data_IF_172233060571
#
_entry.id   IF_172233060571
#
_cell.length_a   1.000
_cell.length_b   1.000
_cell.length_c   1.000
_cell.angle_alpha   90.00
_cell.angle_beta   90.00
_cell.angle_gamma   90.00
#
_symmetry.space_group_name_H-M   'P 1'
#
loop_
_entity.id
_entity.type
_entity.pdbx_description
1 polymer ?
#
# COMPACT_ATOMS: atom_id res chain seq x y z
N UNK A 1 -2.86 18.15 22.22
CA UNK A 1 -1.94 17.36 22.51
C UNK A 1 -2.99 15.62 22.17
N UNK A 2 -1.82 15.18 20.99
CA UNK A 2 -2.54 13.81 20.90
C UNK A 2 -1.68 13.03 20.71
N UNK A 3 -2.15 11.60 20.65
CA UNK A 3 -1.56 9.89 21.09
C UNK A 3 -0.31 10.10 19.47
N UNK A 4 1.03 9.25 20.42
CA UNK A 4 1.91 9.22 19.16
C UNK A 4 1.35 7.47 19.03
N UNK A 5 1.14 6.87 17.79
CA UNK A 5 0.95 5.62 17.34
C UNK A 5 1.55 5.05 16.04
N UNK A 6 1.67 4.26 16.20
CA UNK A 6 2.32 3.19 15.15
C UNK A 6 1.30 3.12 14.26
N UNK A 7 1.06 2.69 12.58
CA UNK A 7 0.35 2.37 11.63
C UNK A 7 1.06 0.72 10.73
N UNK A 8 0.04 -0.13 11.24
CA UNK A 8 0.16 -0.90 10.51
C UNK A 8 1.00 -0.80 8.92
N UNK A 9 2.18 -1.58 8.18
CA UNK A 9 2.24 -2.12 7.22
C UNK A 9 1.42 -2.99 6.71
N UNK A 10 0.52 -2.26 5.77
CA UNK A 10 -0.90 -2.99 5.07
C UNK A 10 0.06 -4.79 4.44
N UNK A 11 -0.82 -5.47 4.74
CA UNK A 11 -0.28 -6.44 3.96
C UNK A 11 -0.60 -6.85 2.58
N UNK A 12 0.24 -7.76 1.25
CA UNK A 12 0.09 -7.26 0.43
C UNK A 12 0.31 -8.47 -0.42
N UNK A 13 -0.26 -9.29 -1.55
CA UNK A 13 -0.02 -10.21 -2.40
C UNK A 13 -0.31 -10.19 -3.62
N UNK A 14 0.00 -10.30 -4.65
CA UNK A 14 -0.15 -10.89 -5.84
C UNK A 14 -0.32 -12.07 -6.00
N UNK A 15 -1.73 -12.08 -7.22
CA UNK A 15 -2.27 -13.20 -6.66
C UNK A 15 -3.07 -12.99 -8.57
N UNK A 16 -3.09 -13.98 -9.19
CA UNK A 16 -3.71 -14.39 -10.78
C UNK A 16 -3.47 -12.92 -11.63
N UNK A 17 -2.51 -12.16 -11.30
CA UNK A 17 -1.70 -11.33 -11.56
C UNK A 17 -2.65 -10.08 -11.36
N UNK A 18 -3.19 -9.98 -10.28
CA UNK A 18 -3.64 -8.83 -9.82
C UNK A 18 -3.25 -8.55 -8.01
N UNK A 19 -3.03 -7.23 -7.79
CA UNK A 19 -2.38 -6.70 -6.55
C UNK A 19 -3.89 -6.76 -5.07
N UNK A 20 -3.88 -7.63 -4.25
CA UNK A 20 -4.54 -7.79 -3.35
C UNK A 20 -3.72 -6.89 -1.92
N UNK A 21 -4.71 -6.09 -1.42
CA UNK A 21 -4.02 -5.81 -0.12
C UNK A 21 -5.38 -5.74 1.19
N UNK A 22 -4.63 -5.78 2.46
CA UNK A 22 -5.31 -5.65 3.13
C UNK A 22 -4.61 -4.86 4.04
N UNK A 23 -5.71 -4.07 5.31
CA UNK A 23 -5.25 -3.32 6.44
C UNK A 23 -5.58 -3.73 7.75
N UNK A 24 -4.59 -3.43 8.92
CA UNK A 24 -5.10 -3.56 10.45
C UNK A 24 -6.04 -2.90 10.97
N UNK A 25 -6.30 -1.19 10.08
CA UNK A 25 -7.71 -0.82 10.80
C UNK A 25 -8.72 0.02 9.49
N UNK A 26 -9.81 -0.13 10.07
CA UNK A 26 -11.08 0.71 9.56
C UNK A 26 -10.62 2.12 9.46
N UNK A 27 -10.93 2.60 8.04
CA UNK A 27 -10.73 3.68 7.62
C UNK A 27 -9.10 4.58 7.54
N UNK A 28 -8.07 3.51 6.99
CA UNK A 28 -6.96 3.53 6.58
C UNK A 28 -7.20 4.00 4.76
N UNK A 29 -6.05 5.10 4.38
CA UNK A 29 -5.99 4.96 3.11
C UNK A 29 -4.71 4.27 2.62
N UNK A 30 -4.70 3.48 1.62
CA UNK A 30 -4.02 2.46 1.47
C UNK A 30 -3.65 2.73 -0.30
N UNK A 31 -2.17 3.26 -0.33
CA UNK A 31 -1.95 3.85 -1.56
C UNK A 31 -0.85 2.68 -1.94
N UNK A 32 -0.53 3.00 -3.41
CA UNK A 32 0.44 1.95 -4.21
C UNK A 32 1.12 2.03 -5.48
N UNK A 33 2.11 1.85 -5.26
CA UNK A 33 3.00 2.13 -6.80
C UNK A 33 3.21 0.51 -7.52
N UNK A 34 3.18 0.68 -8.60
CA UNK A 34 3.51 -0.69 -9.36
C UNK A 34 4.88 -0.43 -10.32
N UNK A 35 5.49 0.65 -10.28
CA UNK A 35 7.11 1.21 -10.85
C UNK A 35 8.23 1.05 -9.75
N UNK A 36 7.67 0.96 -8.35
CA UNK A 36 8.66 0.68 -7.38
C UNK A 36 9.24 2.34 -6.77
N UNK A 37 8.76 3.26 -7.41
CA UNK A 37 8.58 4.28 -6.53
C UNK A 37 7.87 4.58 -5.12
N UNK A 38 8.11 5.45 -4.28
CA UNK A 38 7.68 5.19 -2.92
C UNK A 38 5.96 5.90 -2.90
N UNK A 39 5.60 5.16 -2.14
CA UNK A 39 3.92 5.71 -2.56
C UNK A 39 3.69 6.86 -1.74
N UNK A 40 2.77 7.73 -1.83
CA UNK A 40 2.42 9.13 -1.42
C UNK A 40 0.67 9.13 -0.74
N UNK A 41 0.97 9.94 0.02
CA UNK A 41 -0.49 10.62 -0.21
C UNK A 41 -1.68 11.01 -1.25
N UNK A 42 -0.95 10.93 -2.29
CA UNK A 42 -1.34 11.62 -3.52
C UNK A 42 -0.95 10.55 -5.00
N UNK A 43 -0.75 8.93 -4.34
CA UNK A 43 -0.40 8.12 -5.42
C UNK A 43 -1.81 7.10 -5.39
N UNK A 44 -2.10 6.16 -6.29
CA UNK A 44 -3.42 5.54 -6.53
C UNK A 44 -3.75 4.75 -5.08
N UNK A 45 -4.76 4.91 -5.15
CA UNK A 45 -5.99 4.38 -3.57
C UNK A 45 -6.14 2.61 -4.15
N UNK A 46 -5.84 2.15 -3.09
CA UNK A 46 -6.09 0.42 -3.43
C UNK A 46 -7.64 0.74 -3.13
N UNK A 47 -8.79 0.12 -3.19
CA UNK A 47 -10.23 0.01 -3.46
C UNK A 47 -10.45 -1.15 -3.66
N UNK A 48 -9.93 -2.06 -4.59
CA UNK A 48 -10.08 -3.12 -5.11
C UNK A 48 -9.20 -4.12 -5.78
N UNK A 49 -8.91 -5.19 -5.66
CA UNK A 49 -7.96 -5.60 -6.43
C UNK A 49 -7.34 -5.00 -8.28
N UNK A 50 -5.95 -4.73 -8.29
CA UNK A 50 -5.67 -3.86 -9.20
C UNK A 50 -4.67 -4.73 -10.30
N UNK A 51 -4.90 -4.63 -11.44
CA UNK A 51 -4.03 -5.33 -12.44
C UNK A 51 -2.66 -5.11 -12.19
N UNK A 52 -1.72 -6.04 -12.30
CA UNK A 52 -0.05 -5.71 -12.19
C UNK A 52 0.46 -6.28 -13.55
N UNK A 53 0.79 -4.95 -14.46
CA UNK A 53 1.79 -5.25 -15.68
C UNK A 53 3.21 -6.44 -15.56
N UNK A 54 3.47 -6.98 -16.50
CA UNK A 54 4.48 -8.17 -16.44
C UNK A 54 6.00 -7.35 -16.20
N UNK A 55 5.63 -5.92 -16.67
CA UNK A 55 7.01 -5.45 -16.35
C UNK A 55 7.40 -4.78 -14.97
N UNK A 56 6.00 -5.17 -14.22
CA UNK A 56 6.82 -4.10 -12.80
C UNK A 56 7.61 -5.20 -12.31
N UNK A 57 8.86 -4.64 -11.75
CA UNK A 57 9.31 -5.24 -10.80
C UNK A 57 9.47 -5.21 -9.28
N UNK A 58 8.97 -4.39 -8.86
CA UNK A 58 8.90 -3.93 -7.49
C UNK A 58 7.57 -3.69 -7.31
N UNK A 59 6.48 -3.60 -5.98
CA UNK A 59 5.49 -3.03 -5.82
C UNK A 59 5.59 -2.66 -4.62
N UNK A 60 5.28 -1.48 -4.19
CA UNK A 60 5.13 -1.00 -2.95
C UNK A 60 3.88 -0.53 -2.66
N UNK A 61 3.39 -0.60 -1.27
CA UNK A 61 1.94 -0.51 -0.83
C UNK A 61 2.35 0.11 0.64
N UNK A 62 1.30 1.74 1.23
CA UNK A 62 2.03 2.37 2.00
C UNK A 62 0.15 2.68 2.69
N UNK A 63 0.31 2.48 4.08
CA UNK A 63 -0.97 3.42 4.57
C UNK A 63 -0.90 4.70 5.01
N UNK A 64 -1.94 5.44 4.92
CA UNK A 64 -2.21 6.91 5.42
C UNK A 64 -3.45 6.70 6.33
N UNK A 65 -3.02 7.61 7.76
CA UNK A 65 -3.90 7.35 8.71
C UNK A 65 -4.42 8.46 9.52
N UNK A 66 -4.75 9.37 9.53
CA UNK A 66 -4.89 10.71 10.69
C UNK A 66 -3.38 11.68 10.60
N UNK A 67 -2.93 11.51 9.70
CA UNK A 67 -1.49 12.45 9.12
C UNK A 67 -0.24 11.69 9.57
N UNK A 68 -0.31 10.46 9.55
CA UNK A 68 0.25 9.40 9.82
C UNK A 68 0.80 8.26 8.41
N UNK A 69 2.04 7.64 8.53
CA UNK A 69 1.91 7.02 7.39
C UNK A 69 2.74 5.43 8.08
N UNK A 70 2.30 4.64 7.59
CA UNK A 70 2.82 2.89 7.54
C UNK A 70 4.76 3.31 7.41
N UNK A 71 5.47 1.94 7.82
CA UNK A 71 6.51 1.85 6.62
C UNK A 71 5.88 0.97 4.89
N UNK A 72 7.01 1.29 4.11
CA UNK A 72 6.30 0.46 3.00
C UNK A 72 6.52 -1.13 2.98
N UNK A 73 5.61 -1.62 2.18
CA UNK A 73 5.37 -2.86 2.15
C UNK A 73 5.97 -3.32 0.76
N UNK A 74 6.79 -3.95 0.48
CA UNK A 74 7.85 -4.57 -0.31
C UNK A 74 7.08 -5.87 -1.45
N UNK A 75 6.82 -5.97 -2.48
CA UNK A 75 6.79 -7.51 -3.28
C UNK A 75 7.75 -6.68 -4.33
N UNK A 76 8.48 -8.34 -4.73
CA UNK A 76 9.40 -8.22 -5.70
C UNK A 76 8.53 -9.46 -6.86
N UNK A 77 8.69 -9.04 -8.04
CA UNK A 77 8.28 -9.81 -8.90
C UNK A 77 9.57 -10.45 -9.77
#
# INVERSE_FOLDING_TARGET
LGFNFRIGMPGAKVENGKLLVNTQYPGEKVCYTLDGSEPTASSPVWTAPVAVPDSAKLIKVKAFYLGKESLSTYLWR
#
